data_IF_748631534345
#
_entry.id   IF_748631534345
#
_cell.length_a   1.000
_cell.length_b   1.000
_cell.length_c   1.000
_cell.angle_alpha   90.00
_cell.angle_beta   90.00
_cell.angle_gamma   90.00
#
_symmetry.space_group_name_H-M   'P 1'
#
loop_
_entity.id
_entity.type
_entity.pdbx_description
1 polymer ?
#
# COMPACT_ATOMS: atom_id res chain seq x y z
N UNK A 1 23.33 -1.27 -20.10
CA UNK A 1 22.90 -0.52 -18.96
C UNK A 1 22.07 -1.59 -18.24
N UNK A 2 21.84 -0.97 -17.25
CA UNK A 2 21.57 -2.20 -15.47
C UNK A 2 20.22 -1.00 -15.25
N UNK A 3 19.29 -2.09 -14.63
CA UNK A 3 17.89 -1.49 -14.11
C UNK A 3 17.90 -1.06 -12.99
N UNK A 4 17.52 -0.28 -12.54
CA UNK A 4 17.27 0.10 -10.78
C UNK A 4 16.69 -1.23 -10.61
N UNK A 5 16.56 -1.71 -9.26
CA UNK A 5 16.56 -2.18 -8.44
C UNK A 5 16.24 -2.09 -6.92
N UNK A 6 16.43 -0.67 -6.62
CA UNK A 6 16.38 -0.43 -5.30
C UNK A 6 15.27 1.25 -4.97
N UNK A 7 14.35 0.80 -4.28
CA UNK A 7 12.80 1.91 -4.03
C UNK A 7 12.35 2.26 -5.45
N UNK A 8 12.54 0.53 -6.41
CA UNK A 8 12.53 1.26 -7.38
C UNK A 8 10.35 0.98 -7.93
N UNK A 9 9.99 2.13 -7.25
CA UNK A 9 8.01 2.22 -7.12
C UNK A 9 7.74 3.00 -7.97
N UNK A 10 6.77 3.40 -8.27
CA UNK A 10 6.07 4.40 -8.63
C UNK A 10 6.19 5.85 -7.62
N UNK A 11 6.59 5.75 -6.29
CA UNK A 11 6.92 7.05 -5.66
C UNK A 11 8.15 7.35 -6.02
N UNK A 12 8.95 7.07 -6.30
CA UNK A 12 10.61 7.64 -6.21
C UNK A 12 11.23 7.62 -7.58
N UNK A 13 12.41 8.29 -7.71
CA UNK A 13 13.46 8.47 -8.78
C UNK A 13 13.77 6.82 -9.30
N UNK A 14 13.36 6.53 -10.50
CA UNK A 14 14.24 5.68 -10.85
C UNK A 14 15.80 5.86 -11.45
N UNK A 15 16.87 4.99 -10.98
CA UNK A 15 18.04 5.54 -11.32
C UNK A 15 18.48 4.11 -12.62
N UNK A 16 19.51 4.36 -13.68
CA UNK A 16 19.22 3.57 -14.47
C UNK A 16 20.59 3.85 -14.71
N UNK A 17 21.51 2.79 -14.62
CA UNK A 17 23.27 2.61 -14.70
C UNK A 17 23.56 2.05 -16.32
N UNK A 18 24.72 2.97 -16.67
CA UNK A 18 25.73 2.49 -18.05
C UNK A 18 26.80 2.54 -17.84
N UNK A 19 27.55 2.56 -18.52
CA UNK A 19 29.13 2.23 -18.75
C UNK A 19 29.60 4.02 -19.31
N UNK A 20 30.43 4.52 -18.46
CA UNK A 20 30.52 5.99 -18.96
C UNK A 20 31.19 6.20 -20.28
N UNK A 21 30.62 6.81 -21.14
CA UNK A 21 30.76 7.67 -21.88
C UNK A 21 30.27 8.93 -22.79
N UNK A 22 30.87 9.66 -22.57
CA UNK A 22 31.06 10.97 -22.69
C UNK A 22 30.74 11.70 -23.83
N UNK A 23 31.10 11.25 -25.13
CA UNK A 23 31.00 11.09 -26.42
C UNK A 23 29.05 10.75 -26.55
N UNK A 24 29.06 9.67 -26.52
CA UNK A 24 27.74 8.95 -26.24
C UNK A 24 26.44 10.33 -25.45
N UNK A 25 26.84 10.11 -24.38
CA UNK A 25 25.61 11.21 -23.62
C UNK A 25 25.55 12.71 -24.51
N UNK A 26 26.98 13.24 -24.91
CA UNK A 26 26.62 14.25 -26.15
C UNK A 26 25.73 14.20 -26.49
N UNK A 27 25.39 12.87 -27.25
CA UNK A 27 24.91 13.01 -28.47
C UNK A 27 23.42 12.22 -28.68
N UNK A 28 22.79 11.88 -26.80
CA UNK A 28 21.69 11.45 -26.61
C UNK A 28 20.86 12.91 -27.42
N UNK A 29 19.57 12.30 -27.84
CA UNK A 29 18.91 13.18 -28.60
C UNK A 29 17.29 12.82 -27.76
N UNK A 30 17.21 11.45 -27.15
CA UNK A 30 15.71 11.15 -26.62
C UNK A 30 15.97 9.98 -25.83
N UNK A 31 15.35 10.11 -24.74
CA UNK A 31 14.74 9.14 -24.08
C UNK A 31 13.49 8.67 -23.88
N UNK A 32 12.95 7.17 -23.86
CA UNK A 32 11.71 6.84 -24.16
C UNK A 32 11.37 5.79 -22.53
N UNK A 33 10.19 6.15 -22.33
CA UNK A 33 9.63 4.80 -21.55
C UNK A 33 8.46 4.45 -22.37
N UNK A 34 8.64 3.12 -22.94
CA UNK A 34 8.15 2.35 -24.01
C UNK A 34 8.05 3.37 -25.16
N UNK A 35 6.89 3.55 -25.40
CA UNK A 35 6.61 4.28 -26.94
C UNK A 35 6.75 5.48 -26.74
N UNK A 36 6.90 6.31 -25.60
CA UNK A 36 6.88 7.73 -24.94
C UNK A 36 8.25 8.41 -25.02
N UNK A 37 8.35 9.06 -25.88
CA UNK A 37 9.35 10.22 -25.86
C UNK A 37 9.03 11.44 -24.23
N UNK A 38 9.75 11.20 -23.73
CA UNK A 38 10.62 11.79 -22.05
C UNK A 38 10.89 13.37 -22.85
N UNK A 39 10.07 14.75 -22.28
CA UNK A 39 10.54 15.72 -21.87
C UNK A 39 11.82 15.87 -21.08
N UNK A 40 12.22 16.71 -21.15
CA UNK A 40 13.81 17.60 -20.90
C UNK A 40 13.76 17.68 -19.06
N UNK A 41 12.31 18.00 -18.56
CA UNK A 41 11.65 18.31 -17.43
C UNK A 41 11.72 16.44 -16.65
N UNK A 42 12.09 15.57 -17.57
CA UNK A 42 10.93 14.32 -16.65
C UNK A 42 12.00 13.20 -16.42
N UNK A 43 13.26 13.92 -16.90
CA UNK A 43 14.67 12.82 -16.58
C UNK A 43 16.07 13.42 -16.31
N UNK A 44 16.79 13.21 -15.81
CA UNK A 44 18.35 13.77 -16.09
C UNK A 44 19.34 12.54 -16.40
N UNK A 45 20.18 13.13 -17.46
CA UNK A 45 21.76 12.40 -18.24
C UNK A 45 22.35 12.68 -17.50
N UNK A 46 23.53 12.23 -16.61
CA UNK A 46 24.82 12.46 -16.27
C UNK A 46 25.87 11.11 -17.51
N UNK A 47 27.22 11.09 -17.57
CA UNK A 47 28.01 10.23 -17.44
C UNK A 47 27.66 8.76 -16.47
N UNK A 48 27.38 8.03 -17.10
CA UNK A 48 26.87 6.67 -16.55
C UNK A 48 25.88 6.34 -16.17
N UNK A 49 24.68 7.45 -15.83
CA UNK A 49 23.74 7.44 -15.39
C UNK A 49 22.46 8.27 -15.41
N UNK A 50 21.40 7.69 -15.88
CA UNK A 50 19.62 8.23 -16.62
C UNK A 50 18.91 8.05 -15.16
N UNK A 51 18.46 9.27 -14.53
CA UNK A 51 16.87 9.46 -13.60
C UNK A 51 15.91 9.83 -14.60
N UNK A 52 15.28 8.59 -14.28
CA UNK A 52 14.05 9.32 -14.48
C UNK A 52 13.00 9.68 -13.30
N UNK A 53 12.27 11.02 -13.27
CA UNK A 53 12.08 11.56 -12.30
C UNK A 53 10.73 10.67 -11.82
N UNK A 54 10.42 10.79 -10.22
CA UNK A 54 8.87 10.37 -10.24
C UNK A 54 8.15 11.33 -10.55
N UNK A 55 6.61 10.52 -10.08
CA UNK A 55 5.45 10.45 -11.14
C UNK A 55 5.80 10.99 -12.49
N UNK A 56 6.74 10.45 -13.77
CA UNK A 56 6.68 10.03 -14.89
C UNK A 56 6.02 8.31 -14.90
N UNK A 57 6.59 7.94 -14.49
CA UNK A 57 5.67 6.32 -14.04
C UNK A 57 4.80 6.14 -13.06
N UNK A 58 3.60 6.18 -13.29
CA UNK A 58 2.37 6.35 -12.59
C UNK A 58 1.55 4.81 -12.18
N UNK A 59 2.65 4.36 -12.80
CA UNK A 59 1.50 2.94 -12.58
C UNK A 59 2.55 1.76 -12.38
N UNK A 60 2.39 0.70 -11.91
CA UNK A 60 3.41 -0.87 -12.08
C UNK A 60 3.74 -1.54 -12.99
N UNK A 61 4.35 -2.08 -13.44
CA UNK A 61 4.65 -2.81 -14.65
C UNK A 61 6.39 -3.05 -14.97
N UNK A 62 6.66 -4.01 -16.13
CA UNK A 62 7.67 -3.66 -16.91
C UNK A 62 7.79 -2.36 -17.76
N UNK A 63 8.59 -1.68 -17.95
CA UNK A 63 8.67 -0.63 -18.81
C UNK A 63 9.78 -0.61 -19.79
N UNK A 64 10.31 -0.77 -20.89
CA UNK A 64 11.25 -0.86 -22.00
C UNK A 64 11.72 0.74 -21.93
N UNK A 65 13.18 0.90 -21.34
CA UNK A 65 13.23 2.03 -21.54
C UNK A 65 14.53 1.98 -22.37
N UNK A 66 14.52 3.25 -23.32
CA UNK A 66 15.43 3.29 -24.59
C UNK A 66 16.22 4.66 -25.05
N UNK A 67 16.98 4.48 -24.72
CA UNK A 67 18.28 5.87 -25.08
C UNK A 67 18.85 6.41 -26.46
N UNK A 68 18.04 6.75 -27.45
CA UNK A 68 18.60 7.42 -28.98
C UNK A 68 19.53 8.24 -28.64
N UNK A 69 20.45 8.00 -29.44
CA UNK A 69 22.00 8.70 -29.32
C UNK A 69 22.47 8.74 -30.74
N UNK A 70 22.66 10.15 -31.32
CA UNK A 70 23.17 10.43 -32.87
C UNK A 70 24.03 9.21 -33.31
N UNK A 71 24.01 8.15 -34.01
CA UNK A 71 25.35 7.81 -34.67
C UNK A 71 25.83 6.49 -33.82
N UNK A 72 25.23 6.49 -32.53
CA UNK A 72 25.07 4.68 -32.15
C UNK A 72 23.81 4.19 -32.15
N UNK A 73 23.72 3.19 -31.80
CA UNK A 73 22.55 1.83 -31.98
C UNK A 73 22.06 2.43 -30.24
N UNK A 74 20.59 2.00 -30.71
CA UNK A 74 19.70 2.68 -29.50
C UNK A 74 20.48 1.72 -28.23
N UNK A 75 20.23 2.29 -27.26
CA UNK A 75 20.51 1.18 -25.98
C UNK A 75 19.28 0.91 -24.91
N UNK A 76 19.17 -0.23 -24.64
CA UNK A 76 17.59 -0.64 -23.81
C UNK A 76 17.55 -1.49 -22.93
N UNK A 77 17.17 -1.10 -21.84
CA UNK A 77 16.75 -1.55 -20.55
C UNK A 77 15.65 -2.15 -20.09
N UNK A 78 14.96 -3.14 -20.14
CA UNK A 78 14.24 -3.33 -19.39
C UNK A 78 13.84 -2.99 -17.74
N UNK A 79 12.99 -1.84 -16.96
CA UNK A 79 12.82 -1.02 -15.89
C UNK A 79 11.63 -1.94 -15.31
N UNK A 80 11.88 -2.86 -14.32
CA UNK A 80 10.62 -3.05 -13.54
C UNK A 80 10.21 -1.79 -12.32
N UNK A 81 8.88 -1.50 -11.90
CA UNK A 81 8.26 -0.77 -11.79
C UNK A 81 7.38 -0.95 -10.43
N UNK A 82 7.52 -1.23 -8.89
CA UNK A 82 6.63 -1.70 -8.18
C UNK A 82 5.44 -0.24 -8.19
N UNK A 83 4.28 -1.12 -7.46
CA UNK A 83 3.42 -0.21 -6.70
C UNK A 83 4.04 0.53 -5.27
N UNK A 84 3.67 1.67 -5.13
CA UNK A 84 3.81 2.79 -4.30
C UNK A 84 3.69 2.22 -2.69
N UNK A 85 4.21 3.32 -2.08
CA UNK A 85 3.75 3.23 -0.32
C UNK A 85 2.07 3.83 -0.37
N UNK A 86 1.75 3.20 1.13
CA UNK A 86 0.40 3.25 1.14
C UNK A 86 0.16 4.70 1.14
N UNK A 87 -1.33 4.97 0.82
CA UNK A 87 -1.83 6.35 0.72
C UNK A 87 -3.19 6.06 1.81
N UNK A 88 -3.28 6.80 2.74
CA UNK A 88 -4.35 7.33 3.68
C UNK A 88 -5.41 8.18 2.82
N UNK A 89 -4.82 8.30 1.61
CA UNK A 89 -5.80 9.77 0.72
C UNK A 89 -6.80 8.80 -0.33
N UNK A 90 -6.01 7.65 -0.55
CA UNK A 90 -6.68 6.75 -1.68
C UNK A 90 -6.93 5.08 -1.05
N UNK A 91 -6.52 4.89 0.44
CA UNK A 91 -7.21 4.10 0.90
C UNK A 91 -8.30 4.08 1.27
N UNK A 92 -9.34 2.70 1.54
CA UNK A 92 -10.76 3.23 2.07
C UNK A 92 -11.03 2.34 3.37
N UNK A 93 -11.59 2.30 4.45
CA UNK A 93 -12.29 1.80 5.36
C UNK A 93 -13.37 1.77 5.48
N UNK A 94 -14.47 1.05 5.09
CA UNK A 94 -15.90 1.22 5.14
C UNK A 94 -16.16 0.15 5.75
N UNK A 95 -17.48 0.49 6.75
CA UNK A 95 -18.15 -0.54 7.66
C UNK A 95 -19.17 -1.15 6.39
N UNK A 96 -19.79 -2.48 6.42
CA UNK A 96 -21.46 -2.71 5.92
C UNK A 96 -21.91 -3.62 6.84
N UNK A 97 -23.24 -3.55 5.98
CA UNK A 97 -24.19 -3.24 5.15
C UNK A 97 -23.77 -1.62 4.89
N UNK A 98 -23.98 -1.22 6.33
CA UNK A 98 -24.46 0.41 6.28
C UNK A 98 -23.48 1.51 6.89
N UNK A 99 -22.76 2.35 6.26
CA UNK A 99 -21.49 3.56 6.79
C UNK A 99 -22.24 4.23 8.26
N UNK A 100 -23.35 4.66 8.01
CA UNK A 100 -24.04 5.65 8.88
C UNK A 100 -24.68 4.92 10.26
N UNK A 101 -25.07 3.71 10.21
CA UNK A 101 -26.33 3.06 10.71
C UNK A 101 -25.89 2.01 11.29
N UNK A 102 -24.97 1.45 12.59
CA UNK A 102 -24.99 0.87 13.42
C UNK A 102 -24.21 -0.72 13.35
N UNK A 103 -23.54 -1.01 14.21
CA UNK A 103 -22.84 -2.24 14.49
C UNK A 103 -23.87 -3.65 14.43
N UNK A 104 -24.32 -4.55 13.70
CA UNK A 104 -25.78 -5.17 14.03
C UNK A 104 -25.02 -6.27 15.20
N UNK A 105 -25.92 -6.29 16.01
CA UNK A 105 -25.55 -7.73 17.38
C UNK A 105 -26.66 -8.01 17.21
N UNK A 106 -26.48 -9.46 17.38
CA UNK A 106 -25.60 -9.98 17.68
C UNK A 106 -24.35 -10.90 16.42
N UNK A 107 -24.83 -9.68 15.16
CA UNK A 107 -24.56 -10.13 13.90
C UNK A 107 -23.30 -9.96 13.63
N UNK A 108 -22.53 -10.72 12.06
CA UNK A 108 -21.59 -10.64 11.90
C UNK A 108 -21.56 -9.01 10.89
N UNK A 109 -20.34 -8.40 11.72
CA UNK A 109 -20.54 -7.41 10.81
C UNK A 109 -19.19 -7.27 10.05
N UNK A 110 -18.77 -6.49 8.99
CA UNK A 110 -17.73 -6.40 8.00
C UNK A 110 -17.52 -5.16 7.63
N UNK A 111 -15.94 -5.18 7.78
CA UNK A 111 -15.40 -3.87 7.55
C UNK A 111 -14.34 -4.42 6.40
N UNK A 112 -15.30 -3.16 5.35
CA UNK A 112 -13.73 -3.46 3.94
C UNK A 112 -12.29 -2.79 4.33
N UNK A 113 -11.50 -3.38 4.19
CA UNK A 113 -10.52 -2.24 3.78
C UNK A 113 -9.95 -2.09 2.51
N UNK A 114 -9.49 -1.09 1.57
CA UNK A 114 -8.79 -1.08 0.73
C UNK A 114 -7.45 -0.26 0.86
N UNK A 115 -6.41 -0.73 0.41
CA UNK A 115 -4.96 -0.19 0.16
C UNK A 115 -4.22 0.01 -0.81
N UNK A 116 -4.20 1.52 -0.98
CA UNK A 116 -3.94 1.92 -2.40
C UNK A 116 -2.87 2.42 -2.41
N UNK A 117 -1.70 3.32 -3.11
CA UNK A 117 -0.71 3.73 -3.28
C UNK A 117 -1.17 5.28 -3.92
N UNK A 118 -0.37 6.39 -3.77
CA UNK A 118 -0.53 7.63 -3.80
C UNK A 118 -1.30 7.61 -5.47
N UNK A 119 -0.51 6.41 -6.53
CA UNK A 119 -1.41 7.21 -7.63
C UNK A 119 -3.09 6.39 -7.84
N UNK A 120 -3.24 5.77 -6.83
CA UNK A 120 -4.29 4.62 -6.97
C UNK A 120 -3.68 3.15 -7.08
N UNK A 121 -2.90 3.08 -7.45
CA UNK A 121 -2.75 1.80 -7.67
C UNK A 121 -2.96 0.80 -6.52
N UNK A 122 -3.44 -0.23 -7.02
CA UNK A 122 -3.84 -1.41 -5.79
C UNK A 122 -2.52 -1.97 -4.80
N UNK A 123 -2.27 -2.52 -3.47
CA UNK A 123 -1.63 -2.86 -2.66
C UNK A 123 -1.63 -4.41 -2.51
N UNK A 124 -1.40 -5.54 -3.37
CA UNK A 124 -1.30 -6.54 -3.10
C UNK A 124 -0.68 -6.82 -1.60
N UNK A 125 -1.20 -7.74 -0.76
CA UNK A 125 -0.51 -8.40 -0.06
C UNK A 125 -0.17 -7.33 1.42
N UNK A 126 -1.00 -6.35 1.52
CA UNK A 126 -1.14 -5.13 2.55
C UNK A 126 -1.93 -6.10 3.94
N UNK A 127 -0.71 -5.52 4.94
CA UNK A 127 -1.22 -6.97 6.11
C UNK A 127 -1.68 -5.79 6.98
N UNK A 128 -3.03 -5.10 7.07
CA UNK A 128 -3.11 -4.12 8.37
C UNK A 128 -3.11 -4.69 9.67
N UNK A 129 -3.20 -4.47 10.83
CA UNK A 129 -3.54 -4.79 11.94
C UNK A 129 -4.68 -3.98 12.77
N UNK A 130 -5.11 -4.86 13.94
CA UNK A 130 -5.98 -4.72 14.59
C UNK A 130 -5.64 -4.27 16.20
N UNK A 131 -6.37 -3.76 16.84
CA UNK A 131 -6.52 -3.08 18.49
C UNK A 131 -7.92 -3.85 18.97
N UNK A 132 -8.14 -4.36 19.89
CA UNK A 132 -9.31 -4.58 20.45
C UNK A 132 -9.30 -3.60 21.59
N UNK A 133 -10.31 -3.33 22.64
CA UNK A 133 -10.35 -3.00 23.91
C UNK A 133 -12.22 -3.11 24.01
N UNK A 134 -12.12 -3.43 25.13
CA UNK A 134 -13.69 -4.09 25.70
C UNK A 134 -13.19 -2.84 27.11
N UNK A 135 -14.44 -2.42 27.68
CA UNK A 135 -14.93 -2.20 29.13
C UNK A 135 -16.46 -2.86 29.19
N UNK A 136 -16.32 -3.66 29.93
CA UNK A 136 -16.75 -4.37 30.45
C UNK A 136 -17.61 -4.10 31.72
N UNK A 137 -19.29 -3.80 31.60
CA UNK A 137 -20.26 -3.44 32.59
C UNK A 137 -21.01 -4.55 33.60
N UNK A 138 -20.94 -6.25 32.62
CA UNK A 138 -21.35 -7.52 33.53
C UNK A 138 -21.17 -7.59 34.08
N UNK A 139 -21.78 -8.43 34.89
CA UNK A 139 -21.15 -9.67 35.93
C UNK A 139 -21.09 -11.19 35.04
N UNK A 140 -20.71 -11.08 33.72
CA UNK A 140 -20.15 -12.37 33.00
C UNK A 140 -19.22 -11.54 31.86
N UNK A 141 -18.46 -12.48 31.62
CA UNK A 141 -17.41 -11.92 30.46
C UNK A 141 -17.90 -11.31 29.26
N UNK A 142 -17.53 -11.01 28.33
CA UNK A 142 -17.80 -10.29 26.80
C UNK A 142 -16.85 -11.08 26.21
N UNK A 143 -17.07 -11.92 25.20
CA UNK A 143 -16.28 -11.97 23.78
C UNK A 143 -16.58 -11.47 22.74
N UNK A 144 -15.75 -10.73 22.27
CA UNK A 144 -15.84 -10.04 20.96
C UNK A 144 -14.83 -10.54 19.95
N UNK A 145 -15.00 -11.30 18.79
CA UNK A 145 -14.76 -12.02 17.65
C UNK A 145 -14.17 -10.91 16.46
N UNK A 146 -12.92 -11.20 16.12
CA UNK A 146 -12.13 -10.43 15.03
C UNK A 146 -11.40 -11.20 14.08
N UNK A 147 -11.95 -11.32 13.04
CA UNK A 147 -11.19 -12.21 12.19
C UNK A 147 -11.19 -13.69 12.41
N UNK A 148 -11.94 -14.05 13.39
CA UNK A 148 -11.74 -15.84 13.45
C UNK A 148 -10.83 -16.11 15.06
N UNK A 149 -10.35 -14.28 15.28
CA UNK A 149 -9.73 -14.51 16.88
C UNK A 149 -10.41 -13.70 18.05
N UNK A 150 -10.56 -14.40 19.31
CA UNK A 150 -11.61 -14.21 20.01
C UNK A 150 -10.88 -13.44 21.62
N UNK A 151 -11.59 -12.03 21.56
CA UNK A 151 -11.04 -11.46 22.99
C UNK A 151 -11.92 -11.59 23.82
N UNK A 152 -11.50 -11.94 24.69
CA UNK A 152 -12.50 -12.49 26.36
C UNK A 152 -12.06 -10.89 27.60
N UNK A 153 -13.55 -10.38 27.71
CA UNK A 153 -12.86 -9.44 28.25
C UNK A 153 -13.67 -9.83 29.96
N UNK A 154 -13.05 -10.11 30.95
CA UNK A 154 -13.85 -10.46 32.23
C UNK A 154 -14.95 -9.62 32.96
N UNK A 155 -15.92 -10.35 33.70
CA UNK A 155 -16.86 -9.22 34.14
C UNK A 155 -16.38 -8.22 35.14
N UNK A 156 -16.92 -6.93 34.98
CA UNK A 156 -16.66 -5.82 35.67
C UNK A 156 -14.89 -5.60 35.09
N UNK A 157 -14.57 -5.81 34.14
CA UNK A 157 -12.74 -5.37 33.57
C UNK A 157 -13.02 -4.32 32.34
N UNK A 158 -11.87 -3.72 32.48
CA UNK A 158 -10.96 -3.51 31.38
C UNK A 158 -10.06 -3.98 30.39
N UNK A 159 -10.20 -4.45 29.32
CA UNK A 159 -8.92 -5.01 28.83
C UNK A 159 -8.57 -4.00 27.39
N UNK A 160 -7.24 -4.22 27.05
CA UNK A 160 -6.91 -3.76 25.72
C UNK A 160 -6.00 -4.64 25.58
N UNK A 161 -5.95 -4.81 24.55
CA UNK A 161 -5.33 -6.34 24.13
C UNK A 161 -3.82 -5.73 22.73
N UNK A 162 -3.08 -6.18 22.89
CA UNK A 162 -2.11 -5.86 22.20
C UNK A 162 -2.47 -5.67 20.59
N UNK A 163 -1.69 -4.98 19.78
CA UNK A 163 -2.03 -4.58 18.53
C UNK A 163 -1.24 -6.30 17.76
N UNK A 164 -2.04 -6.82 17.00
CA UNK A 164 -2.16 -8.34 16.00
C UNK A 164 -2.23 -7.70 14.74
N UNK A 165 -1.62 -9.22 14.10
CA UNK A 165 -1.99 -8.66 12.30
C UNK A 165 -3.27 -9.19 12.26
N UNK A 166 -4.13 -8.52 10.98
CA UNK A 166 -5.71 -9.95 10.75
C UNK A 166 -5.10 -10.65 10.54
N UNK A 167 -6.25 -11.83 9.80
CA UNK A 167 -6.08 -13.32 9.20
C UNK A 167 -5.38 -12.88 7.82
N UNK A 168 -6.14 -12.08 7.05
CA UNK A 168 -5.60 -12.64 6.00
C UNK A 168 -5.48 -10.23 5.14
N UNK A 169 -4.22 -10.54 4.36
CA UNK A 169 -3.86 -9.50 3.84
C UNK A 169 -4.83 -9.23 2.46
N UNK A 170 -4.65 -8.13 1.81
CA UNK A 170 -5.00 -7.64 0.62
C UNK A 170 -5.03 -8.44 -0.51
N UNK A 171 -5.95 -8.68 -1.16
CA UNK A 171 -5.91 -9.82 -2.65
C UNK A 171 -5.10 -8.53 -3.48
N UNK A 172 -5.81 -9.12 -4.71
CA UNK A 172 -5.25 -8.17 -6.28
C UNK A 172 -5.72 -7.12 -6.31
N UNK A 173 -7.08 -7.32 -5.98
CA UNK A 173 -7.24 -5.75 -6.16
C UNK A 173 -7.45 -4.85 -4.87
N UNK A 174 -6.68 -5.14 -3.61
CA UNK A 174 -6.34 -4.55 -3.10
C UNK A 174 -7.21 -4.40 -1.90
N UNK A 175 -8.08 -5.27 -1.47
CA UNK A 175 -8.97 -5.47 -0.72
C UNK A 175 -9.06 -6.03 0.38
N UNK A 176 -9.23 -6.42 1.42
CA UNK A 176 -9.89 -7.76 2.31
C UNK A 176 -10.48 -7.18 3.56
N UNK A 177 -11.54 -8.15 3.90
CA UNK A 177 -12.66 -7.74 4.64
C UNK A 177 -13.02 -8.53 6.18
N UNK A 178 -12.28 -7.73 6.88
CA UNK A 178 -12.79 -8.36 8.39
C UNK A 178 -14.20 -8.54 8.70
N UNK A 179 -14.28 -9.52 9.44
CA UNK A 179 -15.59 -9.97 9.76
C UNK A 179 -15.20 -10.03 11.82
N UNK A 180 -16.07 -9.58 12.48
CA UNK A 180 -15.80 -9.02 13.49
C UNK A 180 -18.09 -9.23 14.30
N UNK A 181 -18.23 -10.08 15.22
CA UNK A 181 -19.10 -10.04 16.31
C UNK A 181 -18.75 -9.73 17.61
N UNK A 182 -20.15 -9.09 18.44
CA UNK A 182 -19.89 -8.89 19.40
C UNK A 182 -21.28 -9.15 20.30
N UNK A 183 -21.37 -9.92 21.10
CA UNK A 183 -22.85 -10.04 22.07
C UNK A 183 -23.31 -8.89 22.37
N UNK A 184 -24.97 -9.30 22.70
CA UNK A 184 -25.59 -7.61 23.05
C UNK A 184 -25.38 -7.40 24.41
N UNK A 185 -25.17 -6.79 24.88
CA UNK A 185 -25.36 -6.42 26.65
C UNK A 185 -25.20 -5.09 26.93
N UNK A 186 -24.47 -4.74 28.23
CA UNK A 186 -24.19 -3.67 28.65
C UNK A 186 -22.66 -3.28 29.13
N UNK A 187 -21.83 -3.01 27.89
CA UNK A 187 -20.07 -2.46 27.77
C UNK A 187 -20.41 -1.73 26.67
N UNK A 188 -18.69 -1.13 26.36
CA UNK A 188 -18.49 -0.73 25.34
C UNK A 188 -17.45 -1.11 24.82
N UNK A 189 -17.00 -1.14 23.22
CA UNK A 189 -16.06 -1.60 22.61
C UNK A 189 -15.24 -0.95 21.84
N UNK A 190 -13.83 -1.03 21.30
CA UNK A 190 -13.34 -0.45 20.23
C UNK A 190 -12.30 -1.28 19.02
N UNK A 191 -12.68 -1.09 18.16
CA UNK A 191 -12.21 -1.89 17.33
C UNK A 191 -11.20 -1.01 16.42
N UNK A 192 -9.98 -0.79 16.76
CA UNK A 192 -8.52 -0.21 15.66
C UNK A 192 -8.16 -0.29 14.96
N UNK A 193 -7.67 -0.07 13.71
CA UNK A 193 -7.79 -0.79 12.47
C UNK A 193 -5.75 0.36 12.63
N UNK A 194 -4.60 -0.66 12.29
CA UNK A 194 -3.44 0.40 12.22
C UNK A 194 -3.41 -0.61 11.04
N UNK A 195 -2.19 0.37 10.13
CA UNK A 195 -1.48 0.28 9.16
C UNK A 195 -0.32 -0.83 9.57
N UNK A 196 0.31 -1.31 8.35
CA UNK A 196 1.53 -2.64 8.49
C UNK A 196 2.16 -2.02 9.77
N UNK A 197 2.63 -1.19 10.20
CA UNK A 197 3.60 -0.31 10.83
C UNK A 197 2.83 -0.59 12.62
N UNK A 198 1.67 -0.91 12.67
CA UNK A 198 1.49 -0.99 13.94
C UNK A 198 0.65 0.10 15.05
N UNK A 199 1.18 1.00 14.57
CA UNK A 199 1.41 2.22 15.08
C UNK A 199 0.57 3.38 14.41
N UNK A 200 0.44 3.83 13.43
CA UNK A 200 -0.29 4.03 13.09
C UNK A 200 -1.73 4.48 12.35
N UNK A 201 -2.61 4.10 13.46
CA UNK A 201 -4.22 4.46 13.07
C UNK A 201 -4.94 4.86 11.80
N UNK A 202 -5.53 3.93 11.33
CA UNK A 202 -6.42 4.14 10.25
C UNK A 202 -7.68 4.39 9.90
N UNK A 203 -8.11 3.56 11.02
CA UNK A 203 -9.83 3.48 11.46
C UNK A 203 -10.26 2.96 12.32
#
# INVERSE_FOLDING_TARGET
>A
MTPDTTDNNVDNDLTISFDEDAVWNSKVTAIRVGDTVLDDGQYTITNGQLTIKEGVIQTPGNYTITVEATGYQDASVVQTVNVGEFSTVQSTAVLSPDPEDWVYLPDTNELKLTAKDQYGNTIQGYLFKAKVKIVNQENSDVIMDVDGTSYTCPANQTMVFPVVNLASATDEDGDVTVHFAVQPGQYSYRLDIFLNDGETMFW
#
